data_IF_937710596349
#
_entry.id   IF_937710596349
#
_cell.length_a   1.000
_cell.length_b   1.000
_cell.length_c   1.000
_cell.angle_alpha   90.00
_cell.angle_beta   90.00
_cell.angle_gamma   90.00
#
_symmetry.space_group_name_H-M   'P 1'
#
loop_
_entity.id
_entity.type
_entity.pdbx_description
1 polymer ?
#
# COMPACT_ATOMS: atom_id res chain seq x y z
N UNK A 1 2.19 -8.16 -21.37
CA UNK A 1 1.33 -10.00 -21.37
C UNK A 1 0.42 -9.92 -20.14
N UNK A 2 1.64 -9.52 -18.87
CA UNK A 2 0.81 -10.22 -17.59
C UNK A 2 -0.10 -9.57 -16.99
N UNK A 3 -0.91 -7.95 -17.39
CA UNK A 3 -1.56 -7.16 -16.85
C UNK A 3 -2.57 -7.71 -17.21
N UNK A 4 -2.93 -8.13 -18.50
CA UNK A 4 -4.16 -8.17 -19.03
C UNK A 4 -4.50 -10.07 -18.35
N UNK A 5 -3.55 -10.61 -18.01
CA UNK A 5 -3.74 -11.87 -17.81
C UNK A 5 -4.41 -11.69 -16.43
N UNK A 6 -3.57 -10.74 -15.54
CA UNK A 6 -4.00 -10.68 -14.27
C UNK A 6 -5.18 -10.06 -13.98
N UNK A 7 -5.55 -9.24 -14.78
CA UNK A 7 -7.04 -8.26 -15.10
C UNK A 7 -8.08 -9.14 -15.85
N UNK A 8 -7.83 -10.57 -16.14
CA UNK A 8 -8.87 -10.76 -17.41
C UNK A 8 -10.56 -10.50 -16.95
N UNK A 9 -10.59 -10.82 -15.60
CA UNK A 9 -11.42 -11.34 -14.79
C UNK A 9 -12.65 -9.99 -14.45
N UNK A 10 -11.30 -9.11 -13.94
CA UNK A 10 -12.13 -7.50 -13.99
C UNK A 10 -12.25 -6.63 -15.19
N UNK A 11 -11.18 -6.62 -16.51
CA UNK A 11 -11.44 -6.13 -17.87
C UNK A 11 -13.57 -7.01 -18.35
N UNK A 12 -13.07 -8.49 -17.84
CA UNK A 12 -14.41 -8.87 -18.50
C UNK A 12 -15.58 -7.97 -17.88
N UNK A 13 -15.55 -7.69 -16.62
CA UNK A 13 -16.68 -7.27 -15.83
C UNK A 13 -17.08 -5.99 -16.67
N UNK A 14 -15.67 -5.32 -16.25
CA UNK A 14 -16.12 -3.92 -16.90
C UNK A 14 -16.88 -3.57 -18.47
N UNK A 15 -15.94 -4.51 -19.32
CA UNK A 15 -15.86 -4.82 -21.05
C UNK A 15 -17.78 -5.10 -21.28
N UNK A 16 -18.31 -6.23 -20.17
CA UNK A 16 -19.67 -5.86 -20.22
C UNK A 16 -20.45 -5.08 -20.25
N UNK A 17 -20.28 -3.90 -19.35
CA UNK A 17 -20.94 -2.98 -19.60
C UNK A 17 -22.30 -2.50 -20.59
N UNK A 18 -21.09 -2.50 -22.24
CA UNK A 18 -21.08 -1.82 -23.18
C UNK A 18 -19.86 -2.82 -23.95
N UNK A 19 -20.77 -4.24 -24.81
CA UNK A 19 -19.96 -4.75 -25.22
C UNK A 19 -19.55 -4.34 -26.65
N UNK A 20 -20.81 -3.83 -27.55
CA UNK A 20 -20.66 -3.17 -29.00
C UNK A 20 -19.66 -1.79 -29.00
N UNK A 21 -19.74 -1.49 -28.06
CA UNK A 21 -18.76 -0.07 -27.63
C UNK A 21 -16.95 -0.61 -28.30
N UNK A 22 -16.91 -1.42 -27.00
CA UNK A 22 -15.24 -1.56 -26.98
C UNK A 22 -14.99 -2.41 -28.45
N UNK A 23 -15.76 -3.46 -28.95
CA UNK A 23 -15.60 -4.08 -30.15
C UNK A 23 -15.26 -3.23 -31.53
N UNK A 24 -16.09 -1.81 -31.67
CA UNK A 24 -15.81 -0.79 -32.00
C UNK A 24 -14.94 0.15 -32.19
N UNK A 25 -14.17 0.45 -31.37
CA UNK A 25 -12.93 1.11 -30.79
C UNK A 25 -11.66 -0.09 -30.79
N UNK A 26 -12.10 -0.94 -30.83
CA UNK A 26 -10.90 -2.06 -30.95
C UNK A 26 -11.32 -2.15 -32.78
N UNK A 27 -11.97 -1.94 -33.15
CA UNK A 27 -11.72 -2.27 -34.90
C UNK A 27 -11.19 -1.15 -35.44
N UNK A 28 -11.86 0.18 -34.70
CA UNK A 28 -11.51 1.44 -35.34
C UNK A 28 -9.55 1.50 -35.19
N UNK A 29 -9.10 1.15 -34.25
CA UNK A 29 -7.51 1.05 -33.88
C UNK A 29 -6.81 -0.51 -34.45
N UNK A 30 -7.92 -0.77 -35.35
CA UNK A 30 -7.44 -1.96 -36.13
C UNK A 30 -6.47 -3.34 -35.74
N UNK A 31 -6.76 -3.71 -34.02
CA UNK A 31 -6.64 -4.33 -33.02
C UNK A 31 -7.33 -5.89 -34.20
N UNK A 32 -8.29 -5.74 -34.08
CA UNK A 32 -8.81 -7.05 -34.86
C UNK A 32 -8.61 -6.63 -36.65
N UNK A 33 -8.77 -7.88 -37.23
CA UNK A 33 -9.66 -7.75 -38.42
C UNK A 33 -11.11 -7.79 -38.56
N UNK A 34 -11.42 -7.21 -39.58
CA UNK A 34 -13.01 -6.93 -40.17
C UNK A 34 -13.60 -8.06 -39.55
N UNK A 35 -12.97 -9.70 -40.54
CA UNK A 35 -13.55 -11.09 -40.26
C UNK A 35 -13.72 -11.43 -38.75
N UNK A 36 -12.65 -10.89 -37.67
CA UNK A 36 -12.70 -11.39 -36.66
C UNK A 36 -13.66 -10.56 -35.80
N UNK A 37 -14.15 -9.13 -35.59
CA UNK A 37 -14.77 -7.93 -35.78
C UNK A 37 -16.52 -8.91 -35.67
N UNK A 38 -16.77 -8.71 -37.17
CA UNK A 38 -17.99 -9.67 -37.58
C UNK A 38 -18.28 -10.93 -36.71
N UNK A 39 -16.93 -11.97 -36.65
CA UNK A 39 -17.28 -13.22 -35.63
C UNK A 39 -17.55 -12.73 -34.35
N UNK A 40 -16.97 -11.75 -33.64
CA UNK A 40 -17.39 -11.79 -32.28
C UNK A 40 -18.86 -10.84 -32.25
N UNK A 41 -19.19 -10.17 -33.30
CA UNK A 41 -20.90 -9.24 -33.50
C UNK A 41 -21.51 -10.36 -33.57
N UNK A 42 -21.17 -11.52 -34.05
CA UNK A 42 -22.43 -12.63 -34.73
C UNK A 42 -22.86 -13.54 -33.16
N UNK A 43 -21.62 -13.07 -32.51
CA UNK A 43 -22.09 -13.73 -31.14
C UNK A 43 -23.38 -13.13 -30.05
N UNK A 44 -24.25 -13.74 -30.11
CA UNK A 44 -25.00 -13.90 -29.47
C UNK A 44 -24.96 -13.41 -27.56
N UNK A 45 -23.79 -13.57 -27.13
CA UNK A 45 -23.94 -13.92 -25.84
C UNK A 45 -22.34 -12.71 -25.42
N UNK A 46 -22.84 -11.89 -24.49
CA UNK A 46 -21.84 -10.27 -24.59
C UNK A 46 -20.68 -11.09 -23.25
N UNK A 47 -20.98 -12.24 -23.07
CA UNK A 47 -19.90 -12.21 -21.88
C UNK A 47 -18.84 -12.73 -22.74
N UNK A 48 -19.19 -13.66 -23.70
CA UNK A 48 -18.68 -14.86 -24.72
C UNK A 48 -17.92 -13.81 -25.93
N UNK A 49 -18.77 -12.93 -25.91
CA UNK A 49 -17.90 -12.06 -26.94
C UNK A 49 -16.57 -10.97 -26.22
N UNK A 50 -16.84 -10.48 -25.04
CA UNK A 50 -15.82 -10.10 -24.52
C UNK A 50 -14.82 -11.30 -24.12
N UNK A 51 -14.97 -12.48 -23.82
CA UNK A 51 -13.89 -13.20 -23.74
C UNK A 51 -13.40 -13.57 -24.72
N UNK A 52 -13.64 -14.17 -25.58
CA UNK A 52 -13.23 -14.45 -27.56
C UNK A 52 -12.55 -13.34 -27.55
N UNK A 53 -12.52 -11.71 -27.73
CA UNK A 53 -12.21 -10.78 -27.69
C UNK A 53 -10.76 -10.64 -26.68
N UNK A 54 -10.74 -10.80 -25.47
CA UNK A 54 -9.65 -11.01 -25.04
C UNK A 54 -8.88 -11.91 -25.14
N UNK A 55 -9.33 -13.04 -25.09
CA UNK A 55 -8.39 -14.43 -25.92
C UNK A 55 -7.89 -14.27 -27.53
N UNK A 56 -8.35 -13.46 -27.85
CA UNK A 56 -7.96 -13.10 -29.41
C UNK A 56 -6.92 -12.06 -29.39
N UNK A 57 -6.92 -11.22 -28.11
CA UNK A 57 -5.74 -10.29 -28.22
C UNK A 57 -4.79 -10.85 -27.61
N UNK A 58 -4.96 -11.51 -26.48
CA UNK A 58 -3.99 -12.38 -25.91
C UNK A 58 -3.05 -13.67 -27.20
N UNK A 59 -3.71 -14.12 -27.33
CA UNK A 59 -3.50 -15.36 -28.43
C UNK A 59 -2.50 -14.42 -29.47
N UNK A 60 -2.96 -13.57 -30.16
CA UNK A 60 -1.61 -12.49 -31.45
C UNK A 60 -0.02 -12.28 -30.74
N UNK A 61 -0.01 -11.95 -29.34
CA UNK A 61 1.33 -11.96 -28.75
C UNK A 61 1.29 -10.43 -28.45
N UNK A 62 2.32 -10.27 -27.65
CA UNK A 62 2.36 -9.02 -26.65
C UNK A 62 2.11 -7.58 -27.45
N UNK A 63 2.72 -7.41 -28.49
CA UNK A 63 2.27 -5.89 -29.30
C UNK A 63 0.76 -5.91 -29.30
N UNK A 64 -0.18 -6.28 -29.61
CA UNK A 64 -1.62 -6.45 -29.79
C UNK A 64 -1.68 -6.50 -28.10
N UNK A 65 -1.42 -7.01 -26.96
CA UNK A 65 -2.04 -6.51 -25.97
C UNK A 65 -1.74 -5.21 -25.61
N UNK A 66 -0.29 -4.52 -25.65
CA UNK A 66 -0.25 -3.14 -25.41
C UNK A 66 -0.79 -2.50 -26.13
N UNK A 67 -1.18 -2.63 -27.47
CA UNK A 67 -1.83 -2.09 -28.57
C UNK A 67 -3.82 -1.87 -27.73
N UNK A 68 -4.05 -2.96 -26.86
CA UNK A 68 -5.22 -2.99 -26.46
C UNK A 68 -5.07 -2.41 -24.82
N UNK A 69 -4.23 -2.25 -24.33
CA UNK A 69 -4.21 -1.33 -23.26
C UNK A 69 -4.11 0.30 -23.94
N UNK A 70 -3.63 0.55 -24.75
CA UNK A 70 -3.45 2.32 -25.26
C UNK A 70 -4.98 2.55 -25.82
N UNK A 71 -5.88 1.61 -26.16
CA UNK A 71 -7.13 1.73 -26.13
C UNK A 71 -8.26 2.17 -25.15
N UNK A 72 -8.03 0.93 -24.38
CA UNK A 72 -8.75 0.74 -23.00
C UNK A 72 -8.22 2.35 -22.14
N UNK A 73 -7.09 2.91 -22.34
CA UNK A 73 -6.71 4.39 -22.19
C UNK A 73 -6.89 5.42 -22.48
N UNK A 74 -8.17 5.54 -23.80
CA UNK A 74 -8.78 6.59 -24.22
C UNK A 74 -9.32 7.16 -24.02
N UNK A 75 -9.77 8.21 -23.96
CA UNK A 75 -10.44 9.29 -23.05
C UNK A 75 -12.06 9.08 -23.10
N UNK A 76 -12.30 8.54 -24.50
CA UNK A 76 -13.33 8.11 -25.03
C UNK A 76 -14.05 6.82 -24.65
N UNK A 77 -13.23 6.02 -24.65
CA UNK A 77 -13.51 4.92 -24.11
C UNK A 77 -13.55 4.80 -21.89
N UNK A 78 -12.44 5.66 -21.77
CA UNK A 78 -12.88 5.61 -20.04
C UNK A 78 -14.10 6.35 -19.51
N UNK A 79 -14.45 7.27 -20.09
CA UNK A 79 -15.64 7.84 -20.17
C UNK A 79 -16.78 7.04 -20.49
N UNK A 80 -16.66 5.94 -21.26
CA UNK A 80 -17.83 5.22 -21.55
C UNK A 80 -17.86 3.55 -20.11
N UNK A 81 -16.38 3.38 -19.65
CA UNK A 81 -16.29 2.53 -18.29
C UNK A 81 -15.22 3.22 -17.28
N UNK A 82 -15.90 4.09 -16.51
CA UNK A 82 -14.98 4.89 -15.40
C UNK A 82 -14.46 3.50 -14.58
N UNK A 83 -14.81 2.35 -14.47
CA UNK A 83 -14.04 1.70 -13.97
C UNK A 83 -12.45 1.11 -14.17
N UNK A 84 -12.31 1.67 -15.49
CA UNK A 84 -11.44 1.45 -16.26
C UNK A 84 -10.27 2.19 -15.73
N UNK A 85 -10.89 3.33 -15.19
CA UNK A 85 -9.65 4.15 -14.63
C UNK A 85 -8.97 4.24 -13.17
N UNK A 86 -9.88 2.86 -12.42
CA UNK A 86 -9.38 2.61 -11.79
C UNK A 86 -8.05 0.89 -12.06
N UNK A 87 -8.18 0.59 -12.87
CA UNK A 87 -7.29 -0.16 -13.66
C UNK A 87 -6.08 0.19 -14.04
N UNK A 88 -5.86 1.90 -14.87
CA UNK A 88 -5.09 2.32 -14.77
C UNK A 88 -3.34 2.61 -13.83
N UNK A 89 -4.47 2.82 -12.54
CA UNK A 89 -3.69 3.50 -11.29
C UNK A 89 -2.41 2.50 -11.02
N UNK A 90 -1.61 2.90 -11.28
CA UNK A 90 -0.02 2.49 -11.20
C UNK A 90 0.38 2.52 -10.00
N UNK A 91 0.29 1.30 -9.65
CA UNK A 91 0.77 0.77 -8.39
C UNK A 91 1.89 1.45 -8.42
N UNK A 92 2.26 2.99 -7.72
CA UNK A 92 3.43 3.47 -7.80
C UNK A 92 4.96 2.77 -7.90
N UNK A 93 5.74 2.87 -9.18
CA UNK A 93 7.22 3.33 -9.24
C UNK A 93 7.35 5.01 -9.39
N UNK A 94 8.07 4.92 -8.39
CA UNK A 94 8.75 6.47 -8.14
C UNK A 94 9.15 6.90 -9.71
N UNK A 95 8.98 7.89 -10.20
CA UNK A 95 9.31 8.88 -11.01
C UNK A 95 10.31 8.08 -12.35
N UNK A 96 10.11 8.31 -13.44
CA UNK A 96 11.71 8.48 -14.56
C UNK A 96 11.89 9.94 -14.60
N UNK A 97 13.51 9.01 -14.37
CA UNK A 97 14.47 9.57 -15.41
C UNK A 97 15.94 9.21 -15.52
N UNK A 98 15.91 8.36 -16.88
CA UNK A 98 17.42 8.53 -17.29
C UNK A 98 17.75 6.80 -17.37
N UNK A 99 17.81 6.71 -18.50
CA UNK A 99 18.76 5.79 -19.23
C UNK A 99 19.20 4.37 -19.16
N UNK A 100 19.19 3.40 -20.17
CA UNK A 100 19.56 1.81 -20.21
C UNK A 100 20.85 1.47 -19.54
N UNK A 101 20.75 0.31 -19.06
CA UNK A 101 21.85 -0.68 -19.00
C UNK A 101 21.79 -1.78 -18.69
N UNK A 102 22.26 -2.76 -19.99
CA UNK A 102 21.83 -4.21 -20.35
C UNK A 102 22.44 -4.94 -18.83
N UNK A 103 22.26 -4.68 -17.60
CA UNK A 103 22.52 -5.07 -16.55
C UNK A 103 22.58 -7.04 -16.64
N UNK A 104 23.24 -8.20 -17.39
CA UNK A 104 23.47 -9.30 -16.74
C UNK A 104 23.01 -9.79 -14.86
N UNK A 105 22.20 -10.34 -14.69
CA UNK A 105 21.39 -11.03 -13.68
C UNK A 105 21.72 -11.84 -13.42
N UNK A 106 22.19 -12.81 -12.17
CA UNK A 106 22.92 -13.91 -11.99
C UNK A 106 22.12 -14.35 -10.67
N UNK A 107 21.48 -15.48 -10.84
CA UNK A 107 19.88 -15.48 -9.96
C UNK A 107 21.20 -17.22 -9.18
N UNK A 108 21.56 -17.35 -8.17
CA UNK A 108 21.83 -18.19 -7.60
C UNK A 108 21.26 -18.59 -6.56
N UNK A 109 20.59 -19.76 -6.12
CA UNK A 109 19.36 -20.42 -5.21
C UNK A 109 20.63 -21.23 -4.27
N UNK A 110 20.11 -20.79 -2.77
CA UNK A 110 21.03 -21.82 -2.19
C UNK A 110 20.19 -22.30 -0.79
N UNK A 111 19.83 -23.66 -0.67
CA UNK A 111 19.14 -24.33 0.44
C UNK A 111 20.20 -24.49 1.36
N UNK A 112 19.59 -24.24 2.96
CA UNK A 112 20.45 -24.65 3.97
C UNK A 112 19.27 -24.75 5.12
N UNK A 113 19.52 -25.87 5.72
CA UNK A 113 18.60 -26.23 6.92
C UNK A 113 19.56 -26.39 8.22
N UNK A 114 18.80 -26.26 9.17
CA UNK A 114 18.79 -26.28 10.72
C UNK A 114 20.29 -25.57 10.91
N UNK A 115 20.22 -24.30 11.30
CA UNK A 115 21.49 -23.92 12.02
C UNK A 115 22.17 -23.61 11.19
N UNK A 116 22.35 -24.00 10.11
CA UNK A 116 23.14 -23.27 8.94
C UNK A 116 23.59 -21.94 8.44
N UNK A 117 25.05 -21.55 9.39
CA UNK A 117 25.54 -20.07 8.67
C UNK A 117 26.03 -20.33 7.23
N UNK A 118 25.10 -19.34 6.27
CA UNK A 118 25.45 -19.05 5.00
C UNK A 118 26.27 -17.73 5.01
N UNK A 119 27.72 -18.43 4.25
CA UNK A 119 28.24 -17.13 3.72
C UNK A 119 28.57 -16.48 2.73
N UNK A 120 27.97 -15.68 2.14
CA UNK A 120 27.92 -15.12 0.98
C UNK A 120 28.76 -15.22 0.42
N UNK A 121 29.04 -15.49 -1.41
CA UNK A 121 29.94 -15.88 -2.23
C UNK A 121 31.27 -14.33 -2.38
N UNK A 122 32.32 -14.81 -2.78
CA UNK A 122 32.95 -13.54 -3.07
C UNK A 122 32.83 -13.45 -4.67
N UNK A 123 32.52 -11.78 -4.63
CA UNK A 123 32.24 -11.26 -5.80
C UNK A 123 34.13 -10.46 -6.14
N UNK A 124 34.80 -10.68 -7.12
CA UNK A 124 35.74 -10.25 -7.68
C UNK A 124 35.43 -9.43 -9.11
N UNK A 125 36.11 -8.44 -9.15
CA UNK A 125 36.27 -7.69 -10.45
C UNK A 125 34.61 -6.81 -11.29
N UNK A 126 33.65 -6.07 -9.62
CA UNK A 126 32.79 -5.59 -10.11
C UNK A 126 32.67 -4.20 -10.60
N UNK A 127 33.04 -3.28 -11.37
CA UNK A 127 32.92 -1.47 -11.69
C UNK A 127 32.01 -0.82 -11.58
N UNK A 128 30.49 -1.83 -11.16
CA UNK A 128 29.24 -0.59 -10.61
C UNK A 128 28.68 -1.31 -9.01
N UNK A 129 27.81 -0.39 -8.62
CA UNK A 129 26.69 -1.02 -7.27
C UNK A 129 25.78 -1.99 -7.63
N UNK A 130 26.76 -3.10 -6.89
CA UNK A 130 25.89 -4.27 -6.13
C UNK A 130 24.73 -4.28 -5.68
N UNK A 131 23.86 -4.47 -5.81
CA UNK A 131 22.86 -4.77 -5.14
C UNK A 131 22.52 -6.53 -4.49
N UNK A 132 22.22 -6.80 -3.64
CA UNK A 132 21.74 -7.76 -2.93
C UNK A 132 20.26 -8.37 -2.67
N UNK A 133 19.46 -8.92 -3.07
CA UNK A 133 18.60 -9.10 -2.68
C UNK A 133 18.49 -10.64 -2.50
N UNK A 134 17.97 -10.86 -0.82
CA UNK A 134 17.92 -11.70 -0.35
C UNK A 134 16.74 -12.04 -0.25
N UNK A 135 15.72 -13.51 -0.98
CA UNK A 135 14.57 -13.84 -0.22
C UNK A 135 14.63 -15.53 0.56
N UNK A 136 14.03 -15.24 1.16
CA UNK A 136 13.47 -16.45 2.09
C UNK A 136 12.45 -17.32 1.80
N UNK A 137 12.67 -18.41 1.27
CA UNK A 137 11.31 -19.23 1.00
C UNK A 137 11.59 -20.11 2.25
N UNK A 138 10.40 -20.08 3.07
CA UNK A 138 10.42 -20.97 4.29
C UNK A 138 9.27 -22.06 3.69
N UNK A 139 9.61 -23.35 3.69
CA UNK A 139 8.80 -24.19 2.68
C UNK A 139 7.37 -24.91 3.79
N UNK A 140 6.80 -25.39 4.00
CA UNK A 140 5.38 -25.95 5.04
C UNK A 140 5.95 -26.50 5.73
N UNK A 141 6.33 -26.62 7.01
CA UNK A 141 6.48 -27.25 7.70
C UNK A 141 5.29 -27.43 8.51
N UNK A 142 4.73 -28.34 8.51
CA UNK A 142 3.54 -28.77 9.31
C UNK A 142 3.69 -28.79 10.51
N UNK A 143 1.96 -28.97 11.14
CA UNK A 143 1.98 -28.51 12.71
C UNK A 143 2.13 -27.03 13.56
N UNK A 144 0.90 -26.68 12.90
CA UNK A 144 0.46 -25.84 14.83
C UNK A 144 1.16 -24.67 15.48
N UNK A 145 1.11 -23.53 15.22
CA UNK A 145 0.51 -22.07 15.84
C UNK A 145 0.34 -21.47 14.83
N UNK A 146 -1.13 -21.10 15.05
CA UNK A 146 -1.56 -19.91 14.37
C UNK A 146 -0.53 -18.81 14.76
N UNK A 147 0.35 -18.00 13.47
CA UNK A 147 1.23 -16.86 13.43
C UNK A 147 0.34 -15.50 13.12
N UNK A 148 -0.62 -15.10 13.89
CA UNK A 148 -1.33 -13.71 13.86
C UNK A 148 -0.53 -13.21 13.55
N UNK A 149 -0.11 -12.85 12.32
CA UNK A 149 0.46 -11.24 11.96
C UNK A 149 -0.65 -9.83 11.94
N UNK A 150 -0.63 -9.67 13.30
CA UNK A 150 -1.70 -8.91 13.84
C UNK A 150 -1.12 -7.40 13.16
N UNK A 151 -2.16 -6.69 12.59
CA UNK A 151 -2.17 -5.11 11.63
C UNK A 151 -1.75 -4.67 13.17
N UNK A 152 -0.67 -3.32 13.00
CA UNK A 152 -0.91 -2.74 13.71
C UNK A 152 -2.46 -1.92 14.36
N UNK A 153 -2.95 -1.41 13.43
CA UNK A 153 -4.51 -1.13 14.07
C UNK A 153 -4.81 -2.02 15.06
N UNK A 154 -5.15 -3.78 15.30
CA UNK A 154 -5.60 -4.56 16.18
C UNK A 154 -4.38 -4.65 17.20
N UNK A 155 -2.99 -4.08 17.06
CA UNK A 155 -2.23 -3.59 18.23
C UNK A 155 -2.40 -2.73 18.95
N UNK A 156 -2.45 -1.78 18.48
CA UNK A 156 -3.19 -0.26 18.72
C UNK A 156 -4.38 -1.31 19.96
N UNK A 157 -5.48 -1.32 19.17
CA UNK A 157 -6.69 -1.69 19.75
C UNK A 157 -6.39 -2.51 20.70
N UNK A 158 -5.84 -3.50 21.02
CA UNK A 158 -5.47 -4.44 22.17
C UNK A 158 -4.59 -3.30 23.11
N UNK A 159 -3.71 -2.48 22.90
CA UNK A 159 -3.16 -1.33 24.05
C UNK A 159 -4.26 -0.86 24.55
N UNK A 160 -5.81 0.21 23.88
CA UNK A 160 -6.85 0.89 24.02
C UNK A 160 -7.69 -0.29 25.13
N UNK A 161 -8.24 -1.45 24.85
CA UNK A 161 -8.78 -2.26 25.49
C UNK A 161 -8.11 -2.20 26.94
N UNK A 162 -6.98 -2.11 26.97
CA UNK A 162 -5.65 -2.67 28.54
C UNK A 162 -6.26 -1.41 29.38
N UNK A 163 -6.16 -0.17 28.70
CA UNK A 163 -6.49 1.07 29.77
C UNK A 163 -7.99 1.14 29.50
N UNK A 164 -8.36 0.92 30.83
CA UNK A 164 -10.21 1.59 31.29
C UNK A 164 -10.23 3.04 31.52
N UNK A 165 -9.07 3.57 32.56
CA UNK A 165 -9.13 4.44 32.73
C UNK A 165 -7.36 5.94 31.65
N UNK A 166 -7.85 5.70 30.73
CA UNK A 166 -6.80 6.67 29.64
C UNK A 166 -6.41 7.94 30.71
N UNK A 167 -7.29 8.47 31.14
CA UNK A 167 -6.73 10.30 31.64
C UNK A 167 -5.91 9.87 32.80
N UNK A 168 -6.24 8.83 33.91
CA UNK A 168 -5.40 8.46 34.74
C UNK A 168 -4.41 7.92 34.61
N UNK A 169 -4.42 7.13 32.95
CA UNK A 169 -3.02 6.26 32.72
C UNK A 169 -1.87 7.50 32.95
N UNK A 170 -2.15 8.88 31.36
CA UNK A 170 -1.67 9.67 31.43
C UNK A 170 -0.96 10.30 32.72
N UNK A 171 -1.90 10.67 33.83
CA UNK A 171 -1.58 10.88 34.86
C UNK A 171 -0.31 10.37 35.36
N UNK A 172 -0.49 9.06 35.54
CA UNK A 172 0.30 8.27 36.25
C UNK A 172 1.66 7.99 35.34
N UNK A 173 1.56 7.84 34.44
CA UNK A 173 2.46 8.20 33.41
C UNK A 173 3.21 9.30 32.95
N UNK A 174 2.98 10.45 33.74
CA UNK A 174 3.53 11.94 33.14
C UNK A 174 4.62 11.74 32.73
N UNK A 175 5.49 11.47 33.83
CA UNK A 175 6.88 11.60 33.77
C UNK A 175 8.04 11.06 32.76
N UNK A 176 7.29 9.60 32.48
CA UNK A 176 7.72 8.47 31.64
C UNK A 176 7.52 8.84 30.28
N UNK A 177 6.48 9.90 30.41
CA UNK A 177 6.06 10.28 28.80
C UNK A 177 6.88 11.67 28.49
N UNK A 178 7.25 12.10 28.83
CA UNK A 178 7.24 13.70 29.38
C UNK A 178 8.98 13.41 28.84
N UNK A 179 9.61 12.40 29.18
CA UNK A 179 11.27 12.18 29.30
C UNK A 179 11.46 11.31 28.21
N UNK A 180 10.49 10.11 27.64
CA UNK A 180 10.38 9.42 26.69
C UNK A 180 10.21 9.82 25.01
N UNK A 181 9.26 10.78 25.11
CA UNK A 181 8.46 11.42 24.17
C UNK A 181 9.26 12.59 23.40
N UNK A 182 9.89 12.34 22.26
CA UNK A 182 11.02 13.04 21.99
C UNK A 182 9.78 14.05 20.59
N UNK A 183 8.77 13.50 19.95
CA UNK A 183 8.50 14.02 18.60
C UNK A 183 6.99 14.73 19.51
N UNK A 184 7.11 16.24 20.17
CA UNK A 184 5.84 16.84 20.29
C UNK A 184 5.31 17.12 19.48
N UNK A 185 6.03 17.58 18.58
CA UNK A 185 5.42 19.25 17.57
C UNK A 185 4.43 18.10 16.26
N UNK A 186 4.57 17.13 15.70
CA UNK A 186 3.85 16.03 15.46
C UNK A 186 2.18 16.05 16.15
N UNK A 187 2.86 15.59 17.57
CA UNK A 187 1.48 15.51 18.46
C UNK A 187 0.64 16.91 18.55
N UNK A 188 1.38 17.69 18.64
CA UNK A 188 0.79 19.09 18.97
C UNK A 188 -0.20 19.44 17.88
N UNK A 189 0.50 19.08 16.45
CA UNK A 189 -0.59 19.54 15.13
C UNK A 189 -1.54 18.64 14.96
N UNK A 190 -1.04 17.27 15.21
CA UNK A 190 -2.17 16.72 14.97
C UNK A 190 -3.58 16.87 15.60
N UNK A 191 -3.23 17.41 17.43
CA UNK A 191 -4.29 17.94 18.01
C UNK A 191 -4.79 19.60 17.47
N UNK A 192 -4.40 20.18 16.78
CA UNK A 192 -4.71 20.98 16.24
C UNK A 192 -6.17 21.01 15.47
N UNK A 193 -6.99 22.23 15.75
CA UNK A 193 -8.58 22.14 15.46
C UNK A 193 -9.45 21.41 15.93
N UNK A 194 -8.91 19.80 16.52
CA UNK A 194 -10.47 18.68 17.44
C UNK A 194 -10.66 19.36 18.72
N UNK A 195 -9.14 19.83 19.92
CA UNK A 195 -9.04 19.40 20.92
C UNK A 195 -8.60 20.85 21.70
N UNK A 196 -7.32 21.06 20.96
CA UNK A 196 -6.55 22.43 21.69
C UNK A 196 -7.05 23.72 20.39
N UNK A 197 -7.28 24.97 21.71
CA UNK A 197 -7.29 26.35 20.96
C UNK A 197 -5.95 27.02 20.40
N UNK A 198 -6.13 27.79 19.12
CA UNK A 198 -4.63 28.24 19.05
C UNK A 198 -3.96 28.86 19.95
N UNK A 199 -5.01 29.41 21.02
CA UNK A 199 -4.31 29.53 22.18
C UNK A 199 -3.16 28.92 22.92
N UNK A 200 -3.53 27.48 23.22
CA UNK A 200 -2.96 26.62 23.81
C UNK A 200 -1.76 25.70 22.75
N UNK A 201 -2.26 25.81 21.87
CA UNK A 201 -0.75 25.32 20.40
C UNK A 201 0.31 26.50 20.61
N UNK A 202 -0.41 27.34 20.75
CA UNK A 202 0.83 28.20 20.80
C UNK A 202 1.92 28.53 21.68
N UNK A 203 1.66 28.36 22.90
CA UNK A 203 2.06 28.32 24.02
C UNK A 203 2.86 26.80 24.35
N UNK A 204 2.50 25.82 24.07
CA UNK A 204 3.02 24.64 23.24
C UNK A 204 4.19 24.66 22.49
N UNK A 205 3.72 24.78 21.58
CA UNK A 205 5.13 25.31 20.46
C UNK A 205 6.43 26.50 20.70
N UNK A 206 6.00 27.56 21.88
CA UNK A 206 7.10 28.64 22.05
C UNK A 206 7.64 28.09 23.34
N UNK A 207 7.67 26.41 23.95
CA UNK A 207 8.30 25.93 24.30
C UNK A 207 9.89 25.78 23.79
N UNK A 208 10.79 26.00 24.33
CA UNK A 208 12.16 25.58 24.01
C UNK A 208 12.54 24.44 23.67
N UNK A 209 12.09 23.35 24.39
CA UNK A 209 12.33 22.04 25.06
C UNK A 209 11.14 20.97 24.52
N UNK A 210 11.28 19.71 24.06
CA UNK A 210 10.20 18.83 23.91
C UNK A 210 9.92 18.55 25.09
N UNK A 211 10.77 18.32 26.38
CA UNK A 211 9.82 18.40 27.63
C UNK A 211 8.81 19.04 28.07
N UNK A 212 9.05 20.37 27.88
CA UNK A 212 8.49 21.03 28.45
C UNK A 212 7.44 21.14 27.52
N UNK A 213 7.13 20.82 26.13
CA UNK A 213 6.73 20.90 24.63
C UNK A 213 5.03 19.61 25.49
N UNK A 214 6.00 18.38 26.18
CA UNK A 214 5.22 17.49 26.54
C UNK A 214 3.95 17.63 27.73
N UNK A 215 5.28 18.42 28.21
CA UNK A 215 4.41 18.61 29.89
C UNK A 215 3.15 19.58 29.76
N UNK A 216 2.96 20.70 28.85
CA UNK A 216 2.33 21.90 27.99
C UNK A 216 0.93 20.68 27.93
N UNK A 217 1.14 19.76 26.76
CA UNK A 217 0.49 19.32 25.61
C UNK A 217 -0.29 18.27 26.88
N UNK A 218 0.03 17.66 27.82
CA UNK A 218 -0.59 16.68 28.76
C UNK A 218 -1.27 17.75 29.47
N UNK A 219 -0.75 18.57 30.03
CA UNK A 219 -1.33 19.29 31.04
C UNK A 219 -3.06 20.12 30.36
N UNK A 220 -3.00 20.41 29.34
CA UNK A 220 -4.10 20.96 28.50
C UNK A 220 -4.88 19.98 28.26
N UNK A 221 -4.50 19.05 28.16
CA UNK A 221 -5.21 17.52 27.34
C UNK A 221 -6.14 16.68 28.68
N UNK A 222 -5.70 16.96 29.84
CA UNK A 222 -5.52 15.40 30.75
C UNK A 222 -6.70 16.29 31.89
N UNK A 223 -7.10 17.72 31.02
CA UNK A 223 -8.42 18.54 31.65
C UNK A 223 -9.59 17.75 31.40
N UNK A 224 -9.55 17.28 30.18
CA UNK A 224 -10.82 16.51 29.58
C UNK A 224 -10.98 15.34 29.00
N UNK A 225 -11.71 14.24 29.77
CA UNK A 225 -11.75 13.06 29.02
C UNK A 225 -11.48 12.70 27.85
N UNK A 226 -12.18 13.52 27.09
CA UNK A 226 -12.14 13.12 25.66
C UNK A 226 -10.95 13.67 24.93
N UNK A 227 -10.11 14.60 25.11
CA UNK A 227 -8.97 14.91 24.67
C UNK A 227 -7.86 14.33 25.42
N UNK A 228 -7.84 13.72 26.57
CA UNK A 228 -7.15 12.55 26.99
C UNK A 228 -7.30 11.31 26.10
N UNK A 229 -8.27 10.63 25.91
CA UNK A 229 -8.49 9.74 24.88
C UNK A 229 -7.68 9.69 23.82
N UNK A 230 -8.38 10.86 23.01
CA UNK A 230 -7.82 10.99 21.49
C UNK A 230 -5.96 11.29 21.73
N UNK A 231 -5.62 11.65 22.59
CA UNK A 231 -4.12 11.86 22.93
C UNK A 231 -3.29 10.39 22.92
N UNK A 232 -4.38 9.69 24.08
CA UNK A 232 -4.27 8.34 24.35
C UNK A 232 -3.52 7.28 22.75
N UNK A 233 -5.07 7.16 22.07
CA UNK A 233 -5.03 6.58 20.39
C UNK A 233 -3.95 7.31 19.62
N UNK A 234 -3.74 8.71 19.76
CA UNK A 234 -2.57 9.25 19.08
C UNK A 234 -1.14 8.30 19.38
N UNK A 235 -0.81 8.33 20.98
CA UNK A 235 0.03 7.59 21.51
C UNK A 235 0.49 6.54 21.15
N UNK A 236 -0.36 5.53 21.37
CA UNK A 236 -0.52 4.30 20.60
C UNK A 236 0.23 4.13 19.30
N UNK A 237 -0.24 4.87 18.78
CA UNK A 237 0.14 4.82 17.19
C UNK A 237 1.53 5.27 16.71
N UNK A 238 2.03 6.62 17.03
CA UNK A 238 3.20 7.00 16.48
C UNK A 238 4.11 6.87 17.71
N UNK A 239 4.15 6.19 19.10
CA UNK A 239 5.09 5.60 19.62
C UNK A 239 4.51 4.65 20.73
N UNK A 240 4.05 3.64 19.94
CA UNK A 240 3.72 2.15 20.33
C UNK A 240 4.22 1.30 21.21
N UNK A 241 5.81 1.37 21.30
CA UNK A 241 6.85 0.66 21.52
C UNK A 241 6.85 1.20 23.33
N UNK A 242 6.82 2.53 23.29
CA UNK A 242 6.46 3.63 24.45
C UNK A 242 5.37 2.92 25.63
N UNK A 243 4.47 2.86 24.69
CA UNK A 243 3.26 2.86 25.26
C UNK A 243 2.84 1.79 25.91
N UNK A 244 3.32 0.46 24.73
CA UNK A 244 3.40 -0.31 25.35
C UNK A 244 4.37 -1.09 26.29
N UNK A 245 5.34 -0.64 26.57
CA UNK A 245 6.19 -0.32 27.48
C UNK A 245 5.61 -0.12 29.11
N UNK A 246 4.76 1.02 28.77
CA UNK A 246 4.07 1.30 30.41
C UNK A 246 3.16 0.91 30.50
N UNK A 247 2.11 0.20 29.58
CA UNK A 247 1.18 -1.01 29.95
C UNK A 247 1.19 -2.08 29.93
N UNK A 248 2.60 -2.95 29.91
CA UNK A 248 3.10 -4.00 30.14
C UNK A 248 3.26 -4.08 31.63
#
# INVERSE_FOLDING_TARGET
MEAIRRSKLHLLEWLMADPDFILQAVQQDGLLTQRQYLKLKSESDPEKQIINLLDSVMGKGQHFCEKFISILQKDEVQDTYPNLRMWDSPRHPETPSVASSCGRSVIANVEAGGGSTVVCPVIQGSTGSISFSVNVDSGPSGNSRANKHMSLDSRVKELEDKVQDKQQFLKRNWANLVQKIKCVDDLADEMRGNRLNSEMYSLIMACNTPENKMRKLLEYTITTKTASEYLFTKLCRSQYYIMQDLIS
#
